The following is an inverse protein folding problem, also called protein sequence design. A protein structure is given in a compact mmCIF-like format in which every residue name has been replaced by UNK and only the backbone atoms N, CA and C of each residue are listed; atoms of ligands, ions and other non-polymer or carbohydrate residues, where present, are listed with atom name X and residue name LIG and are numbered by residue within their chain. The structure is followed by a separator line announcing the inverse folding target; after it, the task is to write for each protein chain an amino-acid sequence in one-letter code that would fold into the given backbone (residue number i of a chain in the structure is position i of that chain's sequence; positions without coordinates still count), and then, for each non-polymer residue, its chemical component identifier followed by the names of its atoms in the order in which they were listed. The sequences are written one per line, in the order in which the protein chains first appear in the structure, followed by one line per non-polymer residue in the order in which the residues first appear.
data_IF_678998344290
#
_entry.id   IF_678998344290
#
_cell.length_a   1.000
_cell.length_b   1.000
_cell.length_c   1.000
_cell.angle_alpha   90.00
_cell.angle_beta   90.00
_cell.angle_gamma   90.00
#
_symmetry.space_group_name_H-M   'P 1'
#
loop_
_entity.id
_entity.type
_entity.pdbx_description
1 polymer ?
#
# COMPACT_ATOMS: atom_id res chain seq x y z
N UNK A 1 -7.03 -10.75 -23.95
CA UNK A 1 -6.25 -11.60 -21.93
C UNK A 1 -7.36 -12.44 -22.43
N UNK A 2 -7.10 -13.61 -21.66
CA UNK A 2 -8.07 -14.96 -21.30
C UNK A 2 -7.62 -14.06 -19.79
N UNK A 3 -9.51 -13.90 -19.38
CA UNK A 3 -9.10 -13.43 -17.58
C UNK A 3 -8.60 -14.86 -16.87
N UNK A 4 -7.81 -14.50 -16.09
CA UNK A 4 -7.56 -15.68 -15.16
C UNK A 4 -8.49 -17.07 -14.44
N UNK A 5 -8.29 -18.04 -14.76
CA UNK A 5 -9.07 -19.07 -14.25
C UNK A 5 -10.07 -20.30 -15.05
N UNK A 6 -10.13 -20.11 -16.67
CA UNK A 6 -11.16 -20.83 -17.46
C UNK A 6 -10.38 -22.23 -17.29
N UNK A 7 -10.44 -23.11 -17.10
CA UNK A 7 -10.27 -24.87 -17.35
C UNK A 7 -11.72 -25.52 -17.70
N UNK A 8 -11.30 -26.35 -18.29
CA UNK A 8 -12.36 -27.96 -18.99
C UNK A 8 -12.20 -28.79 -18.44
N UNK A 9 -13.26 -29.58 -17.61
CA UNK A 9 -13.22 -30.49 -16.68
C UNK A 9 -14.05 -31.52 -16.86
N UNK A 10 -14.98 -32.62 -17.63
CA UNK A 10 -15.58 -33.12 -17.98
C UNK A 10 -16.72 -32.79 -19.04
N UNK A 11 -16.57 -32.19 -20.11
CA UNK A 11 -17.03 -31.42 -20.75
C UNK A 11 -17.43 -30.05 -20.66
N UNK A 12 -17.26 -29.62 -19.51
CA UNK A 12 -17.78 -28.37 -18.74
C UNK A 12 -17.12 -27.56 -18.89
N UNK A 13 -17.06 -25.81 -19.03
CA UNK A 13 -16.23 -24.99 -18.70
C UNK A 13 -16.21 -24.43 -17.26
N UNK A 14 -14.86 -24.73 -16.90
CA UNK A 14 -15.59 -23.65 -14.98
C UNK A 14 -14.66 -23.06 -14.96
N UNK A 15 -14.46 -21.91 -14.11
CA UNK A 15 -14.06 -20.21 -13.32
C UNK A 15 -13.88 -20.50 -12.44
N UNK A 16 -12.61 -20.21 -12.10
CA UNK A 16 -11.80 -20.62 -10.91
C UNK A 16 -11.28 -19.17 -10.32
N UNK A 17 -11.82 -18.46 -9.72
CA UNK A 17 -11.54 -16.79 -8.99
C UNK A 17 -10.91 -17.26 -7.85
N UNK A 18 -9.62 -16.25 -7.68
CA UNK A 18 -9.33 -15.95 -6.69
C UNK A 18 -9.22 -14.12 -6.49
N UNK A 19 -10.72 -13.91 -6.37
CA UNK A 19 -10.89 -12.45 -5.93
C UNK A 19 -10.30 -12.21 -4.69
N UNK A 20 -9.10 -11.08 -5.22
CA UNK A 20 -8.50 -9.96 -4.20
C UNK A 20 -9.52 -8.74 -4.00
N UNK A 21 -10.28 -8.61 -3.32
CA UNK A 21 -11.07 -7.21 -3.40
C UNK A 21 -10.24 -6.17 -2.29
N UNK A 22 -9.48 -4.69 -2.84
CA UNK A 22 -8.22 -3.93 -2.01
C UNK A 22 -8.99 -2.96 -2.15
N UNK A 23 -9.86 -2.70 -1.82
CA UNK A 23 -10.53 -1.31 -1.34
C UNK A 23 -10.78 -0.39 -0.10
N UNK A 24 -9.48 -1.04 0.56
CA UNK A 24 -9.48 -0.31 1.82
C UNK A 24 -7.83 0.59 1.60
N UNK A 25 -8.10 1.71 1.67
CA UNK A 25 -6.99 2.84 1.98
C UNK A 25 -7.14 3.49 3.39
N UNK A 26 -6.50 2.95 4.56
CA UNK A 26 -6.32 3.53 5.77
C UNK A 26 -5.71 4.32 6.24
N UNK A 27 -5.36 5.28 6.19
CA UNK A 27 -4.63 6.30 6.62
C UNK A 27 -3.97 6.27 7.60
N UNK A 28 -2.42 6.09 8.23
CA UNK A 28 -2.31 5.92 9.35
C UNK A 28 -1.12 7.05 9.63
N UNK A 29 -1.75 7.19 10.62
CA UNK A 29 -1.05 8.83 11.69
C UNK A 29 -0.19 8.35 12.69
N UNK A 30 0.82 8.92 12.57
CA UNK A 30 1.88 9.13 13.85
C UNK A 30 1.41 10.32 14.83
N UNK A 31 0.87 9.71 15.80
CA UNK A 31 0.39 9.98 16.69
C UNK A 31 1.42 11.08 17.85
N UNK A 32 2.06 10.42 18.35
CA UNK A 32 3.62 10.85 18.53
C UNK A 32 4.05 11.85 18.10
N UNK A 33 4.50 12.25 16.68
CA UNK A 33 4.70 13.53 16.02
C UNK A 33 3.57 14.89 16.23
N UNK A 34 2.47 14.49 16.31
CA UNK A 34 1.29 15.27 16.68
C UNK A 34 1.34 15.88 18.12
N UNK A 35 1.18 15.02 18.88
CA UNK A 35 1.69 15.00 20.39
C UNK A 35 3.12 15.95 20.89
N UNK A 36 4.38 15.62 20.39
CA UNK A 36 5.60 16.41 20.45
C UNK A 36 5.53 18.07 19.70
N UNK A 37 4.42 17.79 18.89
CA UNK A 37 4.32 19.15 18.69
C UNK A 37 3.01 20.26 18.74
N UNK A 38 2.42 19.49 19.73
CA UNK A 38 1.04 20.24 20.34
C UNK A 38 -0.06 20.28 19.07
N UNK A 39 0.16 19.66 18.05
CA UNK A 39 -0.68 19.31 16.62
C UNK A 39 -2.23 18.62 17.01
N UNK A 40 -3.45 18.79 16.49
CA UNK A 40 -4.41 18.72 16.65
C UNK A 40 -4.17 17.28 15.35
N UNK A 41 -4.89 16.27 15.31
CA UNK A 41 -5.28 15.12 14.63
C UNK A 41 -5.96 15.77 13.61
N UNK A 42 -5.89 15.59 11.90
CA UNK A 42 -6.58 16.38 10.97
C UNK A 42 -7.43 15.70 10.81
N UNK A 43 -8.77 16.35 10.80
CA UNK A 43 -10.43 16.06 10.13
C UNK A 43 -10.42 16.29 8.60
N UNK A 44 -9.85 17.10 8.18
CA UNK A 44 -9.64 17.56 7.19
C UNK A 44 -8.70 17.09 5.71
N UNK A 45 -8.78 17.11 4.59
CA UNK A 45 -7.52 17.01 3.58
C UNK A 45 -6.63 18.04 3.62
N UNK A 46 -6.95 19.48 3.86
CA UNK A 46 -5.89 20.91 3.94
C UNK A 46 -5.39 20.63 4.90
N UNK A 47 -6.31 20.33 5.81
CA UNK A 47 -5.14 19.81 7.42
C UNK A 47 -4.18 18.84 7.44
N UNK A 48 -4.28 17.77 6.16
CA UNK A 48 -3.67 16.63 6.22
C UNK A 48 -2.17 17.75 5.22
N UNK A 49 -2.50 18.36 4.15
CA UNK A 49 -1.82 18.41 3.41
C UNK A 49 -0.60 19.81 4.35
N UNK A 50 -1.47 20.09 5.21
CA UNK A 50 -0.03 21.42 5.88
C UNK A 50 0.22 20.78 7.49
N UNK A 51 0.07 19.65 7.71
CA UNK A 51 0.78 18.78 8.44
C UNK A 51 1.28 18.15 7.59
N UNK A 52 1.57 17.68 6.67
CA UNK A 52 2.83 17.24 5.73
C UNK A 52 3.40 17.94 5.40
N UNK A 53 3.18 19.30 4.87
CA UNK A 53 4.28 20.36 4.65
C UNK A 53 5.15 20.27 5.97
N UNK A 54 4.49 20.72 6.97
CA UNK A 54 5.23 20.77 8.16
C UNK A 54 6.22 19.73 8.24
N UNK A 55 6.12 19.10 8.52
CA UNK A 55 6.69 17.59 8.72
C UNK A 55 8.09 16.86 7.30
N UNK A 56 7.84 17.69 6.38
CA UNK A 56 8.81 16.95 5.16
C UNK A 56 9.68 18.04 5.21
N UNK A 57 10.98 17.01 4.96
CA UNK A 57 11.91 17.03 4.97
C UNK A 57 12.50 17.46 6.31
N UNK A 58 12.18 17.28 7.57
CA UNK A 58 12.52 17.16 8.76
C UNK A 58 12.59 15.41 9.22
N UNK A 59 13.80 15.39 10.14
CA UNK A 59 14.12 14.06 10.53
C UNK A 59 13.07 13.80 11.65
N UNK A 60 12.34 12.57 11.98
CA UNK A 60 11.10 11.99 12.25
C UNK A 60 11.44 10.95 13.13
N UNK A 61 12.42 10.63 12.95
CA UNK A 61 12.87 9.37 13.51
C UNK A 61 14.42 9.19 14.19
N UNK A 62 14.91 10.48 14.43
CA UNK A 62 16.36 10.71 15.07
C UNK A 62 17.26 10.38 14.43
N UNK A 63 17.29 9.48 12.85
CA UNK A 63 18.08 9.35 12.28
C UNK A 63 19.80 9.95 11.50
N UNK A 64 19.29 11.12 11.45
CA UNK A 64 20.40 12.40 11.06
C UNK A 64 19.59 12.37 9.67
N UNK A 65 18.82 11.84 8.58
CA UNK A 65 18.54 12.37 7.72
C UNK A 65 17.07 12.79 7.50
N UNK A 66 16.88 13.42 6.53
CA UNK A 66 15.44 14.35 6.38
C UNK A 66 14.18 13.37 6.20
N UNK A 67 12.97 12.95 6.05
CA UNK A 67 12.08 12.39 6.49
C UNK A 67 11.20 12.90 5.53
N UNK A 68 9.91 12.17 4.96
CA UNK A 68 8.92 12.68 4.45
C UNK A 68 7.51 12.93 5.06
N UNK A 69 7.32 14.05 4.39
CA UNK A 69 5.75 14.46 5.97
C UNK A 69 4.65 13.39 5.25
N UNK A 70 4.23 12.87 4.01
CA UNK A 70 3.11 11.89 3.41
C UNK A 70 3.77 11.45 2.81
N UNK A 71 3.58 10.11 2.70
CA UNK A 71 3.32 8.81 1.93
C UNK A 71 2.06 8.27 1.69
N UNK A 72 2.10 8.11 0.76
CA UNK A 72 0.75 7.03 -0.30
C UNK A 72 1.45 5.97 -0.36
N UNK A 73 1.25 5.08 0.05
CA UNK A 73 1.51 3.50 -0.52
C UNK A 73 0.50 3.27 -1.55
N UNK A 74 0.59 3.00 -2.88
CA UNK A 74 2.13 2.58 -3.11
C UNK A 74 3.24 3.40 -3.75
N UNK A 75 4.63 3.03 -2.82
CA UNK A 75 5.90 3.60 -3.67
C UNK A 75 5.48 2.42 -5.21
N UNK A 76 5.39 3.12 -6.07
CA UNK A 76 5.55 2.57 -7.87
C UNK A 76 7.08 2.82 -8.01
N UNK A 77 7.81 1.80 -7.92
CA UNK A 77 8.89 1.62 -8.78
C UNK A 77 8.90 1.53 -10.14
N UNK A 78 9.28 1.75 -11.15
CA UNK A 78 9.32 1.97 -12.73
C UNK A 78 8.64 0.50 -13.10
N UNK A 79 8.02 -0.57 -12.71
CA UNK A 79 7.63 -1.78 -12.86
C UNK A 79 5.78 -1.61 -12.43
N UNK A 80 5.71 -0.57 -11.61
CA UNK A 80 4.21 -0.32 -11.41
C UNK A 80 3.36 -0.96 -10.44
N UNK A 81 4.29 -1.82 -9.50
CA UNK A 81 3.48 -2.68 -8.86
C UNK A 81 3.57 -2.20 -7.34
N UNK A 82 2.58 -1.82 -6.71
CA UNK A 82 2.08 -1.15 -5.65
C UNK A 82 1.27 -1.43 -4.89
N UNK A 83 1.22 -2.35 -4.14
CA UNK A 83 0.25 -2.58 -2.78
C UNK A 83 1.12 -3.26 -1.38
N UNK A 84 0.23 -3.04 -0.50
CA UNK A 84 1.32 -3.05 0.90
C UNK A 84 2.19 -4.28 1.23
N UNK A 85 2.12 -5.23 -0.02
CA UNK A 85 3.44 -6.63 0.25
C UNK A 85 4.39 -6.39 -0.81
N UNK A 86 5.69 -6.45 0.30
CA UNK A 86 7.13 -6.89 0.13
C UNK A 86 6.74 -7.22 -0.81
N UNK A 87 7.53 -6.48 -1.83
CA UNK A 87 6.95 -7.12 -3.56
C UNK A 87 8.16 -8.08 -4.30
N UNK A 88 8.90 -8.63 -3.13
CA UNK A 88 9.90 -10.05 -3.58
C UNK A 88 9.55 -11.31 -3.44
N UNK A 89 8.75 -11.54 -2.36
CA UNK A 89 8.07 -13.15 -2.19
C UNK A 89 6.56 -13.32 -3.06
N UNK A 90 5.78 -11.96 -2.99
CA UNK A 90 4.08 -12.26 -3.35
C UNK A 90 4.09 -12.96 -4.71
N UNK A 91 5.10 -12.83 -5.57
CA UNK A 91 4.97 -13.39 -6.79
C UNK A 91 5.15 -14.98 -6.45
N UNK A 92 6.25 -15.40 -6.06
CA UNK A 92 6.84 -16.71 -5.67
C UNK A 92 5.74 -17.20 -5.09
N UNK A 93 5.27 -16.53 -4.09
CA UNK A 93 3.92 -17.42 -3.53
C UNK A 93 2.92 -17.54 -4.58
N UNK A 94 2.37 -16.69 -5.22
CA UNK A 94 1.19 -16.79 -6.14
C UNK A 94 2.10 -17.75 -7.16
N UNK A 95 2.93 -17.49 -8.03
CA UNK A 95 3.62 -18.43 -8.69
C UNK A 95 3.64 -19.94 -8.02
N UNK A 96 4.00 -20.47 -6.71
CA UNK A 96 3.69 -21.66 -5.95
C UNK A 96 2.68 -22.17 -6.16
N UNK A 97 1.77 -21.52 -5.68
CA UNK A 97 0.27 -22.01 -5.60
C UNK A 97 -0.55 -22.44 -6.41
N UNK A 98 -0.26 -22.02 -8.22
CA UNK A 98 -0.92 -22.29 -9.30
C UNK A 98 0.19 -23.24 -10.21
N UNK A 99 1.22 -23.29 -9.70
CA UNK A 99 2.37 -24.45 -10.65
C UNK A 99 1.94 -26.12 -10.74
N UNK A 100 0.49 -26.18 -9.35
CA UNK A 100 0.58 -27.27 -9.26
C UNK A 100 -0.62 -28.17 -10.07
#
# INVERSE_FOLDING_TARGET
VQAMGQYRKDGQSNLDFLMFDGDFFVPIVRIDLLERHNMPLPNTWDEVIEISRFFNGRDLNDDGTPDFGFCHFPHVNAAGVGMGFWSWWWPELLYSTWAT
#
